data_IF_688868221639
#
_entry.id   IF_688868221639
#
_cell.length_a   1.000
_cell.length_b   1.000
_cell.length_c   1.000
_cell.angle_alpha   90.00
_cell.angle_beta   90.00
_cell.angle_gamma   90.00
#
_symmetry.space_group_name_H-M   'P 1'
#
loop_
_entity.id
_entity.type
_entity.pdbx_description
1 polymer ?
#
# COMPACT_ATOMS: atom_id res chain seq x y z
N UNK A 1 -29.87 61.75 -14.21
CA UNK A 1 -30.26 60.98 -13.80
C UNK A 1 -30.39 59.30 -15.18
N UNK A 2 -30.11 58.33 -14.54
CA UNK A 2 -29.85 57.26 -15.01
C UNK A 2 -28.98 56.65 -16.32
N UNK A 3 -28.30 55.65 -16.17
CA UNK A 3 -28.21 54.00 -15.36
C UNK A 3 -26.63 53.62 -15.70
N UNK A 4 -26.12 53.54 -14.10
CA UNK A 4 -24.85 52.62 -14.08
C UNK A 4 -25.72 51.21 -15.03
N UNK A 5 -24.99 50.50 -15.65
CA UNK A 5 -24.97 49.01 -16.16
C UNK A 5 -23.67 48.32 -15.62
N UNK A 6 -24.34 47.87 -14.48
CA UNK A 6 -23.76 46.38 -13.95
C UNK A 6 -23.28 45.99 -14.40
N UNK A 7 -21.93 45.41 -14.75
CA UNK A 7 -21.40 43.69 -14.62
C UNK A 7 -21.35 43.19 -13.82
N UNK A 8 -22.57 42.24 -13.20
CA UNK A 8 -22.53 41.35 -12.48
C UNK A 8 -21.56 40.27 -12.56
N UNK A 9 -20.03 40.16 -12.26
CA UNK A 9 -19.46 39.30 -11.99
C UNK A 9 -19.94 38.21 -11.44
N UNK A 10 -20.70 37.28 -12.47
CA UNK A 10 -21.27 35.79 -11.69
C UNK A 10 -19.88 35.10 -11.29
N UNK A 11 -19.84 35.29 -10.19
CA UNK A 11 -18.66 34.54 -9.52
C UNK A 11 -19.51 32.85 -9.90
N UNK A 12 -19.24 32.06 -10.51
CA UNK A 12 -19.29 30.79 -10.88
C UNK A 12 -18.71 30.18 -9.83
N UNK A 13 -19.17 30.08 -8.45
CA UNK A 13 -18.90 29.48 -7.31
C UNK A 13 -18.91 28.03 -7.60
N UNK A 14 -17.05 27.40 -8.53
CA UNK A 14 -16.63 26.26 -8.40
C UNK A 14 -16.97 25.52 -6.92
N UNK A 15 -17.38 24.34 -7.22
CA UNK A 15 -17.58 23.75 -5.73
C UNK A 15 -16.40 23.50 -5.35
N UNK A 16 -15.74 24.26 -4.46
CA UNK A 16 -14.22 23.80 -3.57
C UNK A 16 -14.82 22.62 -2.98
N UNK A 17 -14.05 21.65 -3.50
CA UNK A 17 -14.34 20.19 -3.34
C UNK A 17 -13.01 20.11 -1.84
N UNK A 18 -13.90 20.26 -0.47
CA UNK A 18 -13.26 20.09 0.62
C UNK A 18 -12.79 18.16 0.46
N UNK A 19 -11.70 17.75 0.80
CA UNK A 19 -11.11 16.60 1.45
C UNK A 19 -11.56 15.16 1.21
N UNK A 20 -10.65 14.23 0.73
CA UNK A 20 -10.99 13.07 1.33
C UNK A 20 -9.80 12.55 1.83
N UNK A 21 -9.65 11.21 2.53
CA UNK A 21 -8.99 11.37 3.81
C UNK A 21 -7.67 10.97 4.19
N UNK A 22 -6.80 11.68 3.06
CA UNK A 22 -5.84 11.48 2.83
C UNK A 22 -4.77 10.95 3.98
N UNK A 23 -4.63 9.89 4.57
CA UNK A 23 -3.58 9.42 6.13
C UNK A 23 -2.59 9.39 6.02
N UNK A 24 -1.56 10.75 7.00
CA UNK A 24 -0.36 11.34 7.02
C UNK A 24 0.49 10.86 7.80
N UNK A 25 2.08 10.65 7.43
CA UNK A 25 2.90 10.07 8.46
C UNK A 25 3.67 11.38 9.10
N UNK A 26 3.55 12.02 10.14
CA UNK A 26 4.16 12.59 10.50
C UNK A 26 5.31 12.96 11.50
N UNK A 27 6.15 13.12 11.50
CA UNK A 27 7.72 13.27 11.98
C UNK A 27 7.89 14.70 13.01
N UNK A 28 7.96 14.01 14.51
CA UNK A 28 7.89 15.61 15.70
C UNK A 28 9.10 15.90 15.79
N UNK A 29 10.15 14.68 15.73
CA UNK A 29 11.69 15.24 16.42
C UNK A 29 12.54 15.58 15.23
N UNK A 30 12.13 16.36 13.59
CA UNK A 30 12.78 16.82 12.59
C UNK A 30 12.57 17.93 12.52
N UNK A 31 11.64 19.11 13.48
CA UNK A 31 11.52 20.28 13.46
C UNK A 31 12.59 21.17 13.74
N UNK A 32 14.01 20.63 14.29
CA UNK A 32 15.63 20.88 14.53
C UNK A 32 16.50 20.34 13.29
N UNK A 33 16.14 19.21 12.63
CA UNK A 33 17.08 18.71 11.67
C UNK A 33 16.65 19.25 10.53
N UNK A 34 17.00 20.41 10.07
CA UNK A 34 16.85 20.54 8.54
C UNK A 34 17.21 19.72 7.30
N UNK A 35 16.26 18.68 7.13
CA UNK A 35 16.63 17.56 6.21
C UNK A 35 16.03 17.96 5.15
N UNK A 36 17.11 18.42 4.06
CA UNK A 36 17.57 19.15 3.31
C UNK A 36 16.28 20.58 2.92
N UNK A 37 16.56 21.22 3.68
CA UNK A 37 15.75 22.56 3.97
C UNK A 37 14.34 22.49 3.27
N UNK A 38 13.31 22.01 4.18
CA UNK A 38 12.12 21.41 4.22
C UNK A 38 12.14 22.03 5.61
N UNK A 39 10.80 23.18 5.81
CA UNK A 39 10.01 23.06 7.18
C UNK A 39 8.99 22.66 6.89
N UNK A 40 8.30 21.39 7.94
CA UNK A 40 7.51 20.44 8.05
C UNK A 40 5.96 21.37 8.40
N UNK A 41 5.06 21.68 7.58
CA UNK A 41 3.44 21.90 8.57
C UNK A 41 3.32 20.41 9.41
N UNK A 42 2.75 21.23 10.15
CA UNK A 42 1.33 20.70 11.04
C UNK A 42 0.49 19.67 10.25
N UNK A 43 -0.41 18.43 9.83
CA UNK A 43 -0.56 17.67 9.56
C UNK A 43 -2.66 18.32 8.74
N UNK A 44 -2.83 18.12 7.94
CA UNK A 44 -4.24 18.67 7.68
C UNK A 44 -5.17 17.40 8.03
N UNK A 45 -6.29 17.52 8.69
CA UNK A 45 -6.71 16.06 9.09
C UNK A 45 -5.69 15.26 9.79
N UNK A 46 -6.76 14.01 9.32
CA UNK A 46 -5.92 12.38 9.77
C UNK A 46 -4.60 11.83 9.83
N UNK A 47 -3.92 11.65 10.81
CA UNK A 47 -2.53 11.49 10.63
C UNK A 47 -2.11 10.69 11.46
N UNK A 48 -0.67 10.08 11.46
CA UNK A 48 -0.01 9.13 12.48
C UNK A 48 1.35 9.83 12.62
N UNK A 49 2.00 9.80 13.86
CA UNK A 49 2.76 10.66 14.37
C UNK A 49 4.39 9.47 14.38
N UNK A 50 5.29 9.81 14.22
CA UNK A 50 6.62 9.27 15.07
C UNK A 50 7.23 10.44 15.48
N UNK A 51 7.94 10.10 16.53
CA UNK A 51 8.57 10.96 17.63
C UNK A 51 9.99 10.39 18.44
N UNK A 52 10.63 10.98 18.68
CA UNK A 52 11.97 10.08 19.86
C UNK A 52 11.55 10.39 20.92
N UNK A 53 12.13 9.34 21.91
CA UNK A 53 11.43 8.85 23.42
C UNK A 53 11.79 10.53 24.21
N UNK A 54 12.38 11.42 23.65
CA UNK A 54 12.96 12.69 24.48
C UNK A 54 11.76 13.57 23.78
N UNK A 55 10.90 13.56 22.89
CA UNK A 55 10.01 14.61 22.62
C UNK A 55 8.77 14.08 23.05
N UNK A 56 8.30 13.06 23.90
CA UNK A 56 6.85 12.06 23.69
C UNK A 56 6.15 13.14 24.04
N UNK A 57 6.82 13.67 25.53
CA UNK A 57 5.48 14.74 25.74
C UNK A 57 4.93 15.85 25.00
N UNK A 58 5.80 16.22 24.31
CA UNK A 58 5.01 17.22 23.13
C UNK A 58 4.40 16.31 22.46
N UNK A 59 4.44 15.22 22.14
CA UNK A 59 3.64 14.22 21.21
C UNK A 59 2.40 14.03 21.86
N UNK A 60 2.51 13.87 23.04
CA UNK A 60 1.11 13.39 24.39
C UNK A 60 0.25 14.47 23.74
N UNK A 61 0.92 16.06 24.12
CA UNK A 61 -0.19 17.09 23.96
C UNK A 61 -0.73 17.05 22.86
N UNK A 62 0.23 16.89 21.58
CA UNK A 62 -0.59 16.85 20.50
C UNK A 62 -1.69 15.92 20.51
N UNK A 63 -1.57 14.60 20.62
CA UNK A 63 -2.49 13.49 20.06
C UNK A 63 -3.52 13.87 21.23
N UNK A 64 -3.49 14.34 22.65
CA UNK A 64 -4.48 14.53 22.98
C UNK A 64 -5.37 16.02 22.53
N UNK A 65 -4.61 17.27 21.79
CA UNK A 65 -5.51 18.04 21.11
C UNK A 65 -6.53 17.76 19.61
N UNK A 66 -5.72 16.50 19.16
CA UNK A 66 -6.04 16.25 17.95
C UNK A 66 -6.21 14.42 18.31
N UNK A 67 -7.81 14.74 17.84
CA UNK A 67 -9.08 13.59 17.48
C UNK A 67 -8.59 13.15 16.38
N UNK A 68 -7.94 13.39 15.23
CA UNK A 68 -7.94 12.66 14.02
C UNK A 68 -6.34 12.45 14.07
N UNK A 69 -5.76 12.34 15.07
CA UNK A 69 -4.13 11.38 15.45
C UNK A 69 -4.20 9.95 15.63
N UNK A 70 -3.98 9.26 14.63
CA UNK A 70 -4.29 7.78 14.94
C UNK A 70 -3.45 6.81 15.27
N UNK A 71 -2.68 7.13 15.34
CA UNK A 71 -1.41 5.80 16.11
C UNK A 71 -0.20 7.15 16.05
N UNK A 72 0.73 6.87 17.07
CA UNK A 72 2.17 7.37 17.37
C UNK A 72 2.95 6.14 17.57
N UNK A 73 4.16 6.71 17.04
CA UNK A 73 5.19 5.51 16.84
C UNK A 73 6.43 6.79 17.41
N UNK A 74 6.92 5.93 19.10
CA UNK A 74 8.15 6.27 19.63
C UNK A 74 9.34 5.66 19.35
N UNK A 75 10.48 6.36 18.81
CA UNK A 75 11.92 6.26 18.32
C UNK A 75 12.44 6.30 19.86
N UNK A 76 13.09 5.24 20.32
CA UNK A 76 14.07 5.24 21.24
C UNK A 76 13.66 5.57 22.50
N UNK A 77 14.08 5.54 23.54
CA UNK A 77 14.16 5.25 25.25
C UNK A 77 13.40 7.02 25.51
N UNK A 78 12.09 6.86 26.44
CA UNK A 78 11.80 8.28 26.93
C UNK A 78 12.36 8.43 28.50
N UNK A 79 12.29 9.14 28.55
CA UNK A 79 13.98 9.59 30.01
C UNK A 79 12.79 8.94 31.01
N UNK A 80 11.72 9.28 31.08
CA UNK A 80 10.27 9.05 31.81
C UNK A 80 9.30 8.31 31.25
N UNK A 81 8.17 7.40 32.02
CA UNK A 81 7.11 7.33 31.20
C UNK A 81 5.90 7.97 31.65
N UNK A 82 5.79 9.16 30.63
CA UNK A 82 4.71 10.20 31.01
C UNK A 82 2.92 9.27 30.88
N UNK A 83 2.46 10.62 31.00
CA UNK A 83 0.69 10.03 31.32
C UNK A 83 0.35 9.84 30.24
N UNK A 84 0.05 8.91 29.47
CA UNK A 84 -0.55 7.86 27.92
C UNK A 84 -1.65 7.78 28.35
N UNK A 85 -2.48 8.49 29.30
CA UNK A 85 -4.30 8.54 29.26
C UNK A 85 -4.78 8.91 27.24
N UNK A 86 -3.90 9.74 27.27
CA UNK A 86 -4.60 10.45 25.97
C UNK A 86 -4.30 9.32 24.62
N UNK A 87 -3.58 8.33 24.64
CA UNK A 87 -3.46 7.06 24.01
C UNK A 87 -4.42 5.50 23.80
N UNK A 88 -5.19 5.97 24.39
CA UNK A 88 -5.94 4.74 24.87
C UNK A 88 -7.26 5.01 23.59
N UNK A 89 -7.36 3.52 22.59
CA UNK A 89 -8.29 3.70 21.81
C UNK A 89 -7.28 3.96 20.48
N UNK A 90 -5.72 4.05 20.77
CA UNK A 90 -4.87 4.43 19.69
C UNK A 90 -4.08 3.08 19.28
N UNK A 91 -3.07 3.23 18.25
CA UNK A 91 -2.08 2.06 18.19
C UNK A 91 -0.56 3.10 18.53
N UNK A 92 0.19 1.95 19.87
CA UNK A 92 1.12 2.73 19.82
C UNK A 92 2.37 1.48 19.09
N UNK A 93 3.33 2.43 18.66
CA UNK A 93 4.48 1.54 18.16
C UNK A 93 5.53 1.54 18.94
N UNK A 94 6.35 0.49 19.30
CA UNK A 94 7.75 0.90 20.31
C UNK A 94 8.91 0.21 19.12
N UNK A 95 9.74 1.39 18.85
CA UNK A 95 10.81 1.11 18.19
C UNK A 95 12.39 1.30 18.78
N UNK A 96 12.75 -0.07 19.11
CA UNK A 96 14.14 -0.32 20.03
C UNK A 96 14.89 -1.18 19.04
N UNK A 97 15.98 -1.24 19.32
CA UNK A 97 17.16 -1.98 18.43
C UNK A 97 17.60 -2.95 19.44
N UNK A 98 17.45 -2.92 20.53
CA UNK A 98 18.08 -3.77 21.72
C UNK A 98 18.06 -3.72 22.91
N UNK A 99 16.73 -3.04 23.53
CA UNK A 99 17.18 -2.45 25.27
C UNK A 99 15.74 -2.74 25.76
N UNK A 100 16.10 -3.63 26.87
CA UNK A 100 14.73 -3.97 27.85
C UNK A 100 14.61 -2.77 28.59
N UNK A 101 14.34 -1.67 28.60
CA UNK A 101 14.17 -0.43 29.35
C UNK A 101 12.38 -0.01 28.48
N UNK A 102 12.44 0.04 27.22
CA UNK A 102 10.86 0.12 26.54
C UNK A 102 9.89 -0.98 26.99
N UNK A 103 10.14 -2.02 28.36
CA UNK A 103 9.22 -2.67 28.47
C UNK A 103 8.31 -2.44 29.86
N UNK A 104 9.29 -1.52 30.45
CA UNK A 104 8.01 -1.06 31.31
C UNK A 104 7.07 -0.17 30.90
N UNK A 105 7.35 0.64 29.53
CA UNK A 105 6.41 1.45 28.51
C UNK A 105 5.36 0.90 28.34
N UNK A 106 5.84 -0.43 27.71
CA UNK A 106 5.02 -1.16 26.90
C UNK A 106 4.03 -1.91 27.70
N UNK A 107 5.01 -2.09 29.52
CA UNK A 107 3.70 -3.22 30.15
C UNK A 107 2.67 -1.78 30.75
N UNK A 108 3.32 -0.64 31.26
CA UNK A 108 2.12 0.18 31.34
C UNK A 108 1.11 0.81 30.23
N UNK A 109 1.32 0.57 29.30
CA UNK A 109 0.89 1.09 27.97
C UNK A 109 -0.29 -0.13 27.38
N UNK A 110 0.29 -1.40 27.78
CA UNK A 110 -1.27 -2.88 27.54
C UNK A 110 -2.03 -2.96 29.07
N UNK A 111 -1.79 -2.57 30.22
CA UNK A 111 -2.54 -2.58 31.31
C UNK A 111 -3.04 -1.38 30.78
N UNK A 112 -2.79 -0.16 29.87
CA UNK A 112 -4.00 0.91 30.04
C UNK A 112 -5.25 0.84 28.77
N UNK A 113 -5.20 -0.38 28.02
CA UNK A 113 -5.74 -1.38 27.04
C UNK A 113 -5.19 -0.91 25.90
N UNK A 114 -4.18 0.04 25.31
CA UNK A 114 -3.36 -0.02 24.45
C UNK A 114 -2.93 -0.69 23.23
N UNK A 115 -3.20 -0.65 22.15
CA UNK A 115 -2.72 -1.30 21.66
C UNK A 115 -1.42 -1.43 21.10
N UNK A 116 -0.14 -2.44 21.68
CA UNK A 116 1.13 -2.50 21.52
C UNK A 116 2.05 -3.02 20.13
N UNK A 117 2.64 -2.37 19.47
CA UNK A 117 3.50 -3.16 18.62
C UNK A 117 5.03 -3.20 18.68
N UNK A 118 5.94 -3.79 18.33
CA UNK A 118 7.27 -3.36 18.37
C UNK A 118 7.86 -3.98 16.81
N UNK A 119 8.51 -2.47 17.11
CA UNK A 119 9.97 -2.70 15.52
C UNK A 119 10.71 -3.03 16.39
N UNK A 120 11.66 -4.10 15.89
CA UNK A 120 13.11 -4.38 16.21
C UNK A 120 13.71 -3.61 15.49
N UNK A 121 14.80 -2.44 15.78
CA UNK A 121 15.41 -1.86 15.14
C UNK A 121 16.50 -0.91 15.63
N UNK A 122 17.45 -0.74 15.27
CA UNK A 122 18.55 -0.11 15.93
C UNK A 122 18.98 1.48 15.24
N UNK A 123 18.02 1.41 14.18
CA UNK A 123 18.42 2.33 13.48
C UNK A 123 16.95 2.39 12.12
N UNK A 124 15.91 2.45 13.17
CA UNK A 124 14.81 2.25 11.70
C UNK A 124 14.62 3.21 10.74
N UNK A 125 14.99 2.69 9.25
CA UNK A 125 14.62 3.66 8.46
C UNK A 125 13.15 4.82 8.31
N UNK A 126 13.08 5.50 8.02
CA UNK A 126 11.99 6.71 8.05
C UNK A 126 10.66 5.69 7.37
N UNK A 127 11.14 4.53 6.27
CA UNK A 127 9.90 3.75 5.34
C UNK A 127 9.56 2.40 6.12
N UNK A 128 10.20 2.37 7.57
CA UNK A 128 10.00 1.18 8.06
C UNK A 128 9.05 1.63 9.12
N UNK A 129 8.69 2.76 9.85
CA UNK A 129 7.88 3.43 10.56
C UNK A 129 6.78 4.01 9.51
N UNK A 130 7.06 4.48 8.61
CA UNK A 130 5.73 4.40 7.46
C UNK A 130 5.03 3.56 7.49
N UNK A 131 5.93 2.34 7.10
CA UNK A 131 5.08 0.90 6.49
C UNK A 131 3.75 0.95 8.04
N UNK A 132 4.81 0.40 9.22
CA UNK A 132 3.89 0.11 10.48
C UNK A 132 2.52 0.78 10.74
N UNK A 133 2.98 2.31 10.33
CA UNK A 133 2.43 3.43 10.62
C UNK A 133 0.98 3.20 9.46
N UNK A 134 1.49 3.00 7.87
CA UNK A 134 0.59 3.25 7.29
C UNK A 134 0.49 1.42 6.81
N UNK A 135 0.00 0.86 6.89
CA UNK A 135 0.22 -0.43 6.39
C UNK A 135 -0.79 -0.57 5.60
N UNK A 136 -0.13 -1.22 4.76
CA UNK A 136 -0.25 -2.04 2.78
C UNK A 136 -0.22 -3.35 2.70
N UNK A 137 -1.56 -3.64 2.43
CA UNK A 137 -1.65 -5.31 2.32
C UNK A 137 -1.89 -5.70 0.70
N UNK A 138 -0.83 -6.50 -0.18
CA UNK A 138 -0.99 -7.20 -1.20
C UNK A 138 -2.01 -7.67 -1.39
N UNK A 139 -2.98 -7.75 -2.46
CA UNK A 139 -3.76 -8.50 -3.70
C UNK A 139 -3.45 -8.91 -4.79
N UNK A 140 -2.73 -10.39 -4.95
CA UNK A 140 -2.61 -10.45 -6.19
C UNK A 140 -3.57 -11.11 -6.49
N UNK A 141 -4.21 -10.51 -7.59
CA UNK A 141 -5.09 -10.83 -8.89
C UNK A 141 -5.14 -12.45 -9.37
N UNK A 142 -5.41 -13.57 -9.42
CA UNK A 142 -4.74 -15.06 -9.80
C UNK A 142 -5.94 -15.92 -10.04
N UNK A 143 -7.19 -14.97 -10.51
CA UNK A 143 -8.31 -15.64 -10.76
C UNK A 143 -9.09 -15.22 -12.38
N UNK A 144 -8.35 -14.96 -12.69
CA UNK A 144 -8.59 -14.67 -14.50
C UNK A 144 -8.55 -15.30 -14.99
N UNK A 145 -9.51 -15.80 -16.08
CA UNK A 145 -9.60 -16.79 -17.57
C UNK A 145 -8.44 -16.11 -18.65
N UNK A 146 -7.69 -16.88 -18.57
CA UNK A 146 -7.11 -16.57 -19.62
C UNK A 146 -7.97 -17.14 -20.79
N UNK A 147 -8.44 -15.90 -21.96
CA UNK A 147 -9.04 -16.57 -23.38
C UNK A 147 -7.75 -17.06 -24.25
N UNK A 148 -6.78 -16.85 -24.45
CA UNK A 148 -5.51 -17.43 -25.28
C UNK A 148 -4.50 -18.39 -24.46
N UNK A 149 -4.52 -18.28 -23.72
CA UNK A 149 -3.69 -19.82 -22.89
C UNK A 149 -4.71 -19.86 -22.03
N UNK A 150 -5.39 -21.63 -21.66
CA UNK A 150 -6.47 -21.55 -21.14
C UNK A 150 -6.02 -21.39 -19.47
N UNK A 151 -6.77 -20.42 -18.37
CA UNK A 151 -6.97 -20.32 -17.33
C UNK A 151 -6.04 -19.83 -16.04
N UNK A 152 -6.25 -20.64 -15.06
CA UNK A 152 -5.22 -20.91 -14.31
C UNK A 152 -3.77 -21.79 -14.83
N UNK A 153 -3.51 -22.51 -15.60
CA UNK A 153 -2.55 -23.07 -16.23
C UNK A 153 -1.47 -22.24 -16.47
N UNK A 154 -2.23 -21.10 -16.94
CA UNK A 154 -1.28 -19.89 -17.58
C UNK A 154 0.04 -19.60 -15.98
N UNK A 155 -0.88 -19.36 -15.37
CA UNK A 155 -0.20 -18.64 -13.88
C UNK A 155 0.73 -19.85 -12.93
N UNK A 156 0.21 -20.80 -13.95
CA UNK A 156 1.86 -22.00 -13.29
C UNK A 156 2.88 -22.53 -14.10
N UNK A 157 2.96 -21.72 -15.25
CA UNK A 157 4.28 -22.49 -15.96
C UNK A 157 5.43 -21.61 -15.37
N UNK A 158 6.29 -22.57 -15.73
CA UNK A 158 7.64 -22.01 -14.76
C UNK A 158 8.46 -21.16 -15.68
N UNK A 159 8.88 -20.18 -14.68
CA UNK A 159 9.84 -19.20 -15.00
C UNK A 159 10.71 -19.43 -13.09
N UNK A 160 12.36 -20.02 -14.53
CA UNK A 160 13.43 -19.99 -13.74
C UNK A 160 13.06 -21.13 -12.31
N UNK A 161 12.15 -22.10 -12.40
CA UNK A 161 11.65 -23.11 -11.41
C UNK A 161 10.90 -22.95 -10.77
N UNK A 162 10.18 -21.52 -10.82
CA UNK A 162 9.04 -21.36 -9.80
C UNK A 162 7.34 -20.82 -10.56
N UNK A 163 6.56 -21.05 -10.25
CA UNK A 163 5.38 -20.82 -11.13
C UNK A 163 5.50 -19.42 -10.77
N UNK A 164 4.60 -18.65 -12.25
CA UNK A 164 4.50 -17.51 -12.50
C UNK A 164 4.07 -16.91 -11.56
N UNK A 165 3.00 -17.11 -10.78
CA UNK A 165 2.54 -16.50 -9.74
C UNK A 165 3.03 -16.44 -8.36
N UNK A 166 3.47 -17.45 -8.32
CA UNK A 166 4.86 -16.99 -7.09
C UNK A 166 5.75 -16.03 -6.89
N UNK A 167 6.26 -15.83 -8.45
CA UNK A 167 7.45 -14.39 -8.78
C UNK A 167 6.44 -13.17 -7.99
N UNK A 168 5.08 -12.98 -8.42
CA UNK A 168 4.17 -11.79 -8.34
C UNK A 168 4.16 -11.91 -6.67
N UNK A 169 3.74 -12.92 -6.24
CA UNK A 169 3.24 -13.34 -5.03
C UNK A 169 5.17 -12.80 -3.95
N UNK A 170 5.75 -13.60 -4.58
CA UNK A 170 7.23 -13.14 -3.80
C UNK A 170 7.75 -11.35 -3.93
N UNK A 171 7.16 -11.13 -5.37
CA UNK A 171 7.43 -9.42 -5.05
C UNK A 171 6.34 -8.88 -4.14
N UNK A 172 5.43 -8.93 -4.00
CA UNK A 172 4.66 -8.01 -3.45
C UNK A 172 4.90 -8.43 -1.80
N UNK A 173 5.44 -9.83 -1.27
CA UNK A 173 5.47 -9.83 0.22
C UNK A 173 6.88 -9.21 0.28
N UNK A 174 7.88 -9.50 -0.48
CA UNK A 174 9.53 -9.14 -0.77
C UNK A 174 9.73 -7.74 -0.82
N UNK A 175 8.75 -7.04 -1.33
CA UNK A 175 8.19 -5.42 -1.64
C UNK A 175 8.12 -4.55 -0.48
N UNK A 176 7.46 -5.48 0.72
CA UNK A 176 7.31 -4.74 1.99
C UNK A 176 5.23 -4.75 1.97
N UNK A 177 4.72 -5.60 1.26
CA UNK A 177 3.39 -5.27 1.56
C UNK A 177 3.41 -6.12 3.14
N UNK A 178 2.23 -5.92 3.99
CA UNK A 178 2.17 -6.20 5.66
C UNK A 178 1.86 -7.98 5.28
N UNK A 179 0.52 -8.06 4.86
CA UNK A 179 0.56 -9.34 4.07
C UNK A 179 -0.30 -8.99 2.68
N UNK A 180 -0.24 -10.57 2.46
CA UNK A 180 -0.57 -10.89 0.86
C UNK A 180 -1.62 -12.08 0.55
N UNK A 181 -2.84 -11.30 0.27
CA UNK A 181 -3.92 -12.36 -0.36
C UNK A 181 -3.74 -12.91 -1.60
N UNK A 182 -3.83 -13.95 -2.25
CA UNK A 182 -4.25 -14.05 -3.41
C UNK A 182 -5.48 -14.81 -3.53
N UNK A 183 -6.52 -14.06 -4.33
CA UNK A 183 -7.48 -14.16 -5.07
C UNK A 183 -7.60 -15.72 -6.40
N UNK A 184 -7.98 -16.72 -5.88
CA UNK A 184 -7.69 -17.68 -6.83
C UNK A 184 -9.42 -18.82 -7.36
N UNK A 185 -9.05 -19.14 -8.08
CA UNK A 185 -10.30 -20.11 -8.79
C UNK A 185 -10.04 -21.56 -8.99
N UNK A 186 -8.94 -21.74 -9.18
CA UNK A 186 -8.49 -23.05 -9.20
C UNK A 186 -7.45 -23.67 -8.18
N UNK A 187 -8.02 -24.48 -7.97
CA UNK A 187 -6.93 -25.76 -6.58
C UNK A 187 -5.32 -25.80 -6.83
N UNK A 188 -4.94 -26.02 -8.36
CA UNK A 188 -3.73 -25.87 -8.60
C UNK A 188 -2.96 -24.38 -7.87
N UNK A 189 -3.36 -23.41 -8.21
CA UNK A 189 -2.86 -22.27 -7.93
C UNK A 189 -2.44 -22.06 -6.35
N UNK A 190 -3.69 -22.81 -5.54
CA UNK A 190 -3.53 -23.11 -3.91
C UNK A 190 -2.32 -23.90 -4.05
N UNK A 191 -2.17 -24.73 -4.43
CA UNK A 191 -0.89 -26.04 -4.87
C UNK A 191 0.21 -25.30 -4.88
N UNK A 192 0.20 -24.01 -5.65
CA UNK A 192 1.79 -23.49 -5.95
C UNK A 192 2.02 -22.64 -5.09
N UNK A 193 1.08 -21.90 -4.61
CA UNK A 193 1.86 -21.10 -3.36
C UNK A 193 2.54 -21.79 -2.22
N UNK A 194 1.56 -23.21 -1.83
CA UNK A 194 2.01 -23.94 -1.10
C UNK A 194 1.44 -23.36 0.76
N UNK A 195 0.83 -22.73 1.20
CA UNK A 195 0.98 -21.89 2.50
C UNK A 195 1.76 -20.97 2.80
N UNK A 196 2.18 -20.06 1.28
CA UNK A 196 2.80 -18.89 1.52
C UNK A 196 2.01 -18.19 2.04
N UNK A 197 0.70 -17.81 1.53
CA UNK A 197 -0.02 -16.89 1.33
C UNK A 197 -1.64 -17.15 1.79
N UNK A 198 -2.31 -15.69 2.14
CA UNK A 198 -3.59 -16.11 2.36
C UNK A 198 -4.23 -16.42 1.45
N UNK A 199 -5.00 -17.52 1.28
CA UNK A 199 -5.67 -17.56 -0.22
C UNK A 199 -7.38 -17.27 0.01
N UNK A 200 -7.50 -17.08 -0.74
CA UNK A 200 -8.75 -16.44 -1.06
C UNK A 200 -9.36 -16.79 -2.30
N UNK A 201 -10.39 -18.21 -2.35
CA UNK A 201 -11.16 -18.27 -2.95
C UNK A 201 -12.46 -17.68 -3.87
N UNK A 202 -12.08 -17.36 -5.16
CA UNK A 202 -13.44 -16.51 -5.86
C UNK A 202 -14.51 -17.47 -6.65
N UNK A 203 -15.29 -17.83 -5.92
CA UNK A 203 -16.93 -18.31 -7.41
C UNK A 203 -17.22 -17.94 -8.20
N UNK A 204 -16.63 -16.50 -7.85
CA UNK A 204 -17.59 -15.63 -9.05
C UNK A 204 -16.62 -14.86 -10.00
N UNK A 205 -15.56 -15.40 -10.16
CA UNK A 205 -14.19 -14.98 -10.72
C UNK A 205 -15.05 -14.98 -12.88
N UNK A 206 -15.49 -15.42 -13.32
CA UNK A 206 -16.26 -15.36 -14.29
C UNK A 206 -17.12 -14.19 -14.73
N UNK A 207 -17.58 -13.03 -13.72
CA UNK A 207 -17.90 -12.12 -13.50
C UNK A 207 -17.25 -11.02 -13.83
N UNK A 208 -16.23 -10.86 -14.02
CA UNK A 208 -14.87 -10.17 -14.39
C UNK A 208 -14.19 -9.73 -12.63
N UNK A 209 -12.99 -9.05 -13.83
CA UNK A 209 -12.30 -8.54 -12.54
C UNK A 209 -12.63 -8.05 -11.37
N UNK A 210 -13.89 -7.55 -11.44
CA UNK A 210 -13.99 -6.76 -10.21
C UNK A 210 -14.50 -7.21 -8.73
N UNK A 211 -15.31 -8.75 -9.23
CA UNK A 211 -15.58 -9.71 -8.18
C UNK A 211 -13.98 -10.12 -7.67
N UNK A 212 -13.49 -9.93 -8.08
CA UNK A 212 -11.97 -10.91 -7.59
C UNK A 212 -11.14 -9.68 -6.73
N UNK A 213 -11.56 -8.35 -7.36
CA UNK A 213 -10.88 -7.43 -6.56
C UNK A 213 -11.38 -6.88 -5.39
N UNK A 214 -13.46 -6.93 -5.29
CA UNK A 214 -13.88 -7.01 -3.74
C UNK A 214 -13.66 -8.26 -2.99
N UNK A 215 -13.47 -9.80 -3.86
CA UNK A 215 -13.01 -10.70 -2.69
C UNK A 215 -11.70 -10.44 -2.02
N UNK A 216 -10.52 -9.87 -3.19
CA UNK A 216 -9.22 -9.74 -2.30
C UNK A 216 -9.65 -8.49 -1.09
N UNK A 217 -10.48 -7.44 -1.50
CA UNK A 217 -10.53 -6.29 -0.54
C UNK A 217 -10.94 -6.92 1.13
N UNK A 218 -12.32 -7.71 0.82
CA UNK A 218 -12.93 -7.75 2.12
C UNK A 218 -11.86 -8.70 2.67
N UNK A 219 -11.29 -9.95 2.48
CA UNK A 219 -10.40 -10.56 2.71
C UNK A 219 -9.06 -9.46 3.71
N UNK A 220 -8.83 -8.11 3.61
CA UNK A 220 -7.71 -7.41 3.93
C UNK A 220 -8.12 -7.26 5.39
N UNK A 221 -6.88 -7.21 5.92
CA UNK A 221 -7.33 -7.22 7.66
C UNK A 221 -7.75 -5.87 7.92
N UNK A 222 -8.48 -5.84 8.99
CA UNK A 222 -9.25 -4.48 9.54
C UNK A 222 -8.17 -3.09 9.89
N UNK A 223 -6.84 -3.20 10.16
CA UNK A 223 -5.62 -2.70 10.17
C UNK A 223 -5.07 -1.80 9.23
N UNK A 224 -5.38 -2.14 8.06
CA UNK A 224 -4.74 -2.22 6.65
C UNK A 224 -5.11 -0.99 5.91
N UNK A 225 -4.50 0.34 5.55
CA UNK A 225 -4.45 1.49 5.25
C UNK A 225 -4.61 1.80 3.89
N UNK A 226 -4.46 0.94 3.13
CA UNK A 226 -4.30 0.95 1.50
C UNK A 226 -3.94 -0.84 0.85
N UNK A 227 -4.19 -0.68 0.12
CA UNK A 227 -3.86 -2.63 -1.02
C UNK A 227 -3.67 -2.24 -2.25
N UNK A 228 -2.12 -2.27 -2.42
CA UNK A 228 -1.24 -2.73 -3.52
C UNK A 228 -1.84 -4.14 -4.30
N UNK A 229 -2.84 -3.67 -5.68
CA UNK A 229 -3.30 -4.66 -6.29
C UNK A 229 -2.27 -5.15 -7.73
N UNK A 230 -1.60 -6.57 -7.45
CA UNK A 230 -0.83 -6.87 -8.61
C UNK A 230 -1.70 -8.21 -9.60
N UNK A 231 -1.47 -8.05 -10.57
CA UNK A 231 -1.80 -8.86 -11.87
C UNK A 231 -0.63 -10.45 -11.57
N UNK A 232 -1.57 -11.70 -11.38
CA UNK A 232 -0.75 -12.91 -11.33
C UNK A 232 -0.04 -12.64 -12.27
N UNK A 233 -0.26 -12.72 -13.72
CA UNK A 233 0.06 -13.05 -14.65
C UNK A 233 1.56 -11.72 -15.36
N UNK A 234 1.87 -10.88 -14.31
CA UNK A 234 3.09 -10.15 -14.77
C UNK A 234 3.73 -9.98 -14.20
N UNK A 235 4.62 -11.13 -14.04
CA UNK A 235 5.85 -11.70 -13.11
C UNK A 235 7.02 -10.97 -12.94
N UNK A 236 7.24 -10.08 -14.07
CA UNK A 236 8.16 -9.02 -13.83
C UNK A 236 8.00 -7.84 -13.48
N UNK A 237 7.24 -7.98 -12.54
CA UNK A 237 7.02 -6.78 -11.51
C UNK A 237 7.41 -7.70 -10.49
N UNK A 238 8.73 -6.42 -9.62
CA UNK A 238 9.38 -7.33 -8.85
C UNK A 238 9.19 -5.88 -7.76
N UNK A 239 10.23 -7.09 -6.69
CA UNK A 239 10.12 -6.16 -5.29
C UNK A 239 10.38 -4.83 -5.07
N UNK A 240 11.30 -4.16 -6.39
CA UNK A 240 11.85 -2.95 -6.17
C UNK A 240 10.12 -2.04 -6.60
N UNK A 241 9.74 -2.82 -7.78
CA UNK A 241 8.58 -1.65 -8.33
C UNK A 241 7.45 -1.56 -7.18
N UNK A 242 7.12 -2.53 -6.26
CA UNK A 242 6.41 -2.96 -5.10
C UNK A 242 6.47 -1.93 -3.73
N UNK A 243 8.27 -2.06 -3.59
CA UNK A 243 8.90 -0.99 -2.94
C UNK A 243 8.53 0.74 -3.10
N UNK A 244 8.90 0.79 -4.26
CA UNK A 244 8.81 2.09 -5.08
C UNK A 244 7.63 2.72 -5.04
N UNK A 245 6.31 1.85 -4.70
CA UNK A 245 5.25 2.73 -5.08
C UNK A 245 4.64 2.94 -3.29
N UNK A 246 4.84 1.43 -2.82
CA UNK A 246 4.45 1.65 -1.07
C UNK A 246 5.22 2.60 -1.12
N UNK A 247 6.38 3.25 -0.97
CA UNK A 247 7.45 4.86 -0.38
C UNK A 247 6.46 5.88 -1.28
N UNK A 248 6.21 6.04 -2.41
CA UNK A 248 5.23 6.94 -2.98
C UNK A 248 4.11 7.17 -2.29
N UNK A 249 3.38 6.02 -1.94
CA UNK A 249 1.66 6.39 -1.22
C UNK A 249 2.01 6.94 0.10
N UNK A 250 3.37 7.05 0.54
CA UNK A 250 3.35 7.15 1.85
C UNK A 250 3.75 8.66 2.41
N UNK A 251 4.06 9.42 1.08
CA UNK A 251 4.57 10.42 0.80
C UNK A 251 3.56 11.34 1.34
N UNK A 252 4.00 12.41 1.70
CA UNK A 252 3.12 13.70 2.25
C UNK A 252 2.74 14.72 1.20
N UNK A 253 1.21 14.21 1.37
CA UNK A 253 0.75 15.08 -0.03
C UNK A 253 0.32 14.06 -1.13
N UNK A 254 0.63 12.65 -0.90
CA UNK A 254 0.47 11.87 -1.70
C UNK A 254 -0.66 12.03 -1.95
N UNK A 255 -1.61 11.24 -3.10
CA UNK A 255 -3.32 10.92 -3.57
C UNK A 255 -3.33 9.57 -3.18
N UNK A 256 -4.73 9.71 -3.38
CA UNK A 256 -5.55 7.80 -2.83
C UNK A 256 -4.82 7.12 -3.46
N UNK A 257 -4.76 7.18 -4.78
CA UNK A 257 -4.06 6.03 -5.66
C UNK A 257 -2.58 6.45 -6.07
N UNK A 258 -1.82 5.63 -6.60
CA UNK A 258 -0.09 5.23 -6.69
C UNK A 258 -0.08 4.43 -7.41
N UNK A 259 0.52 4.53 -8.78
CA UNK A 259 0.81 3.90 -10.03
C UNK A 259 1.96 3.73 -10.77
N UNK A 260 2.44 2.57 -10.84
CA UNK A 260 3.51 2.48 -11.83
C UNK A 260 3.52 3.43 -13.04
N UNK A 261 4.20 4.20 -13.70
CA UNK A 261 3.90 4.41 -14.61
C UNK A 261 4.33 3.65 -15.92
N UNK A 262 3.68 3.50 -16.98
CA UNK A 262 3.84 3.07 -18.65
C UNK A 262 3.76 3.98 -19.34
N UNK A 263 4.75 3.32 -20.37
CA UNK A 263 5.04 3.82 -21.72
C UNK A 263 4.12 3.31 -22.85
N UNK A 264 2.56 4.22 -22.60
CA UNK A 264 1.60 3.46 -23.33
C UNK A 264 0.80 4.46 -23.43
N UNK A 265 0.28 5.25 -24.49
CA UNK A 265 -0.58 6.43 -24.98
C UNK A 265 -2.26 5.79 -24.34
N UNK A 266 -2.47 4.65 -24.80
CA UNK A 266 -3.91 3.96 -24.61
C UNK A 266 -4.27 3.67 -22.94
N UNK A 267 -3.11 3.54 -22.48
CA UNK A 267 -3.66 3.17 -20.70
C UNK A 267 -3.93 4.45 -19.60
N UNK A 268 -3.78 5.50 -20.07
CA UNK A 268 -3.69 6.72 -18.93
C UNK A 268 -2.18 6.99 -18.32
N UNK A 269 -0.76 6.39 -19.32
CA UNK A 269 -0.08 6.32 -18.71
C UNK A 269 0.82 5.54 -17.65
N UNK A 270 -0.08 4.48 -17.18
CA UNK A 270 -0.04 3.97 -16.16
C UNK A 270 -0.61 2.19 -15.76
N UNK A 271 -0.18 1.14 -15.48
CA UNK A 271 -0.16 -0.04 -15.13
C UNK A 271 -0.36 -0.88 -13.95
N UNK A 272 -1.48 -1.89 -13.47
CA UNK A 272 -0.86 -2.45 -12.32
C UNK A 272 0.71 -2.66 -12.63
N UNK A 273 1.51 -2.73 -11.04
CA UNK A 273 0.59 -2.53 -10.23
C UNK A 273 0.32 -1.37 -9.08
N UNK A 274 -0.55 -1.09 -8.56
CA UNK A 274 -0.88 0.29 -7.81
C UNK A 274 -1.53 0.14 -6.30
N UNK A 275 -0.93 1.07 -5.69
CA UNK A 275 -1.26 1.10 -4.83
C UNK A 275 -2.93 1.88 -4.23
N UNK A 276 -4.14 1.53 -3.67
CA UNK A 276 -5.05 2.14 -3.35
C UNK A 276 -5.30 2.09 -1.54
N UNK A 277 -5.35 3.50 -1.33
CA UNK A 277 -5.78 3.93 -0.16
C UNK A 277 -7.32 3.11 0.50
N UNK A 278 -7.55 3.35 1.47
CA UNK A 278 -8.20 2.70 2.17
C UNK A 278 -9.98 3.24 1.65
N UNK A 279 -9.88 4.35 1.56
CA UNK A 279 -10.90 5.31 0.98
C UNK A 279 -11.37 5.25 -0.38
N UNK A 280 -10.50 4.70 -1.01
CA UNK A 280 -11.10 4.16 -2.45
C UNK A 280 -12.04 3.09 -2.25
N UNK A 281 -11.77 2.29 -1.22
CA UNK A 281 -12.60 1.20 -0.93
C UNK A 281 -14.07 1.28 -1.44
N UNK A 282 -15.08 2.03 -1.05
CA UNK A 282 -16.24 2.38 -1.45
C UNK A 282 -16.82 2.16 -2.73
N UNK A 283 -15.72 2.78 -3.39
CA UNK A 283 -15.83 3.41 -4.73
C UNK A 283 -15.53 1.64 -5.55
N UNK A 284 -14.34 0.89 -4.99
CA UNK A 284 -14.18 -0.11 -5.63
C UNK A 284 -15.31 -1.22 -5.70
N UNK A 285 -16.09 -1.59 -4.12
CA UNK A 285 -16.70 -1.98 -4.02
C UNK A 285 -18.36 -1.78 -4.98
N UNK A 286 -18.23 -1.02 -5.17
CA UNK A 286 -19.31 -0.21 -6.34
C UNK A 286 -19.31 -0.94 -7.50
N UNK A 287 -17.71 -1.50 -8.18
CA UNK A 287 -17.69 -2.10 -9.37
C UNK A 287 -18.58 -3.23 -9.81
N UNK A 288 -18.63 -3.51 -11.18
CA UNK A 288 -18.97 -4.65 -11.87
C UNK A 288 -18.65 -5.07 -12.81
N UNK A 289 -18.62 -6.34 -13.66
CA UNK A 289 -17.82 -6.76 -14.55
C UNK A 289 -16.13 -6.45 -14.68
N UNK A 290 -16.03 -6.52 -15.86
CA UNK A 290 -14.45 -6.01 -15.93
C UNK A 290 -14.04 -5.28 -15.97
N UNK A 291 -14.68 -4.73 -14.88
CA UNK A 291 -14.02 -3.32 -14.51
C UNK A 291 -12.86 -3.66 -13.71
N UNK A 292 -12.13 -2.76 -13.36
CA UNK A 292 -11.25 -2.40 -12.27
C UNK A 292 -10.87 -1.07 -11.89
N UNK A 293 -9.94 -1.37 -11.12
CA UNK A 293 -9.45 0.40 -10.19
C UNK A 293 -9.32 1.54 -11.45
N UNK A 294 -8.49 0.92 -12.64
CA UNK A 294 -8.21 2.18 -13.72
C UNK A 294 -9.86 2.26 -13.85
N UNK A 295 -11.10 2.06 -14.46
CA UNK A 295 -12.62 2.44 -14.60
C UNK A 295 -12.43 3.88 -13.19
N UNK A 296 -11.83 3.39 -11.76
CA UNK A 296 -12.50 4.66 -10.56
C UNK A 296 -11.43 5.91 -10.67
N UNK A 297 -10.12 5.15 -11.20
CA UNK A 297 -9.10 6.37 -11.58
C UNK A 297 -8.98 7.34 -12.84
N UNK A 298 -9.83 6.54 -13.94
CA UNK A 298 -9.90 7.18 -15.19
C UNK A 298 -10.56 8.77 -15.47
N UNK A 299 -12.10 8.68 -14.69
CA UNK A 299 -12.83 10.07 -14.81
C UNK A 299 -12.19 10.77 -13.44
N UNK A 300 -11.51 10.73 -12.44
CA UNK A 300 -10.93 11.47 -11.71
C UNK A 300 -8.99 11.50 -11.43
N UNK A 301 -8.19 12.09 -12.45
CA UNK A 301 -7.12 11.66 -12.71
C UNK A 301 -6.14 12.94 -11.06
N UNK A 302 -6.89 13.65 -10.37
CA UNK A 302 -6.89 14.19 -9.55
C UNK A 302 -6.37 13.13 -8.33
N UNK A 303 -7.24 12.04 -8.27
CA UNK A 303 -6.94 10.80 -7.30
C UNK A 303 -5.76 10.20 -7.25
N UNK A 304 -4.44 10.22 -8.16
CA UNK A 304 -3.60 9.60 -8.96
C UNK A 304 -2.29 10.12 -8.86
N UNK A 305 -1.54 9.25 -8.41
CA UNK A 305 0.42 9.53 -8.81
C UNK A 305 0.31 8.73 -9.19
N UNK A 306 1.41 9.30 -10.48
CA UNK A 306 1.82 8.41 -11.70
C UNK A 306 3.36 8.19 -11.48
N UNK A 307 4.02 7.37 -10.84
CA UNK A 307 5.80 7.37 -10.37
C UNK A 307 6.56 6.20 -11.67
N UNK A 308 7.40 6.41 -11.97
CA UNK A 308 8.58 6.06 -12.15
C UNK A 308 9.02 4.94 -11.53
N UNK A 309 8.44 3.70 -11.94
CA UNK A 309 9.08 2.55 -11.25
C UNK A 309 9.71 1.51 -12.25
N UNK A 310 10.92 0.51 -11.28
CA UNK A 310 11.34 -0.76 -12.07
C UNK A 310 10.72 -1.48 -12.33
N UNK A 311 11.52 -2.37 -13.49
CA UNK A 311 10.24 -3.89 -14.01
C UNK A 311 9.25 -3.32 -15.14
N UNK A 312 8.45 -4.45 -15.91
CA UNK A 312 7.98 -4.48 -16.78
C UNK A 312 6.51 -4.88 -16.23
N UNK A 313 5.22 -4.26 -16.73
CA UNK A 313 4.08 -4.92 -16.26
C UNK A 313 3.63 -5.65 -17.33
N UNK A 314 4.39 -6.56 -18.36
CA UNK A 314 4.32 -6.91 -19.18
C UNK A 314 3.32 -8.14 -18.74
N UNK A 315 2.08 -8.73 -19.49
CA UNK A 315 1.01 -9.85 -19.41
C UNK A 315 2.13 -10.74 -20.46
N UNK A 316 1.43 -12.11 -19.73
CA UNK A 316 1.95 -13.36 -20.70
C UNK A 316 0.69 -13.66 -20.89
N UNK A 317 0.29 -13.35 -21.84
CA UNK A 317 -0.82 -13.82 -22.75
C UNK A 317 -0.79 -14.84 -23.81
N UNK A 318 0.20 -15.24 -24.76
CA UNK A 318 0.56 -15.96 -25.40
C UNK A 318 1.53 -16.95 -25.23
N UNK A 319 1.85 -18.33 -25.91
CA UNK A 319 2.80 -18.94 -25.46
C UNK A 319 4.31 -18.22 -26.16
N UNK A 320 4.40 -17.32 -27.53
CA UNK A 320 5.54 -16.24 -27.43
C UNK A 320 5.31 -15.14 -26.25
N UNK A 321 4.72 -14.68 -25.84
CA UNK A 321 5.10 -13.49 -24.28
C UNK A 321 5.50 -14.40 -23.57
N UNK A 322 5.19 -15.77 -23.43
CA UNK A 322 5.90 -16.91 -22.48
C UNK A 322 7.16 -17.24 -22.71
N UNK A 323 7.52 -17.04 -23.90
CA UNK A 323 8.61 -17.36 -24.89
C UNK A 323 10.19 -16.45 -24.58
N UNK A 324 9.21 -14.93 -24.64
CA UNK A 324 9.89 -14.29 -24.56
C UNK A 324 10.33 -13.85 -22.98
N UNK A 325 9.31 -13.85 -22.04
CA UNK A 325 9.70 -13.92 -21.15
C UNK A 325 10.95 -14.81 -19.82
N UNK A 326 10.53 -16.30 -20.81
CA UNK A 326 12.25 -16.97 -20.12
C UNK A 326 13.12 -17.03 -20.73
N UNK A 327 13.06 -16.59 -21.65
CA UNK A 327 14.30 -15.55 -22.19
C UNK A 327 15.54 -14.64 -21.02
N UNK A 328 14.61 -13.88 -20.68
CA UNK A 328 15.17 -12.78 -19.47
C UNK A 328 15.56 -13.50 -18.35
N UNK A 329 14.70 -14.66 -17.84
CA UNK A 329 16.00 -15.54 -16.88
C UNK A 329 16.91 -16.14 -16.67
N UNK A 330 18.30 -16.01 -16.11
CA UNK A 330 19.19 -16.65 -16.10
C UNK A 330 19.35 -18.57 -16.50
N UNK A 331 19.14 -18.65 -17.72
CA UNK A 331 19.26 -20.04 -17.83
C UNK A 331 20.16 -21.15 -16.94
N UNK A 332 19.10 -22.37 -16.52
CA UNK A 332 20.02 -22.81 -15.50
C UNK A 332 20.98 -23.52 -15.93
N UNK A 333 22.22 -23.66 -15.52
CA UNK A 333 23.56 -24.25 -16.03
C UNK A 333 22.87 -25.44 -15.91
N UNK A 334 23.08 -26.84 -16.84
CA UNK A 334 22.38 -27.84 -16.95
C UNK A 334 23.18 -28.57 -15.75
N UNK A 335 22.77 -29.28 -14.82
CA UNK A 335 22.96 -30.05 -13.80
C UNK A 335 24.48 -31.15 -14.22
N UNK A 336 25.33 -31.03 -14.31
CA UNK A 336 26.79 -32.24 -14.22
C UNK A 336 26.17 -33.55 -13.64
N UNK A 337 25.97 -34.38 -14.22
CA UNK A 337 24.95 -35.51 -13.60
C UNK A 337 26.87 -35.74 -13.34
N UNK A 338 26.74 -36.02 -11.63
CA UNK A 338 27.35 -36.77 -10.89
C UNK A 338 27.42 -38.48 -11.26
#
# INVERSE_FOLDING_TARGET
MSSKKGHSRESKSRPIWHAGRALSVFVMGDLDLAIRGRTYREPEGPHSMVVRGRDLDAALQHVASREDCLSLAVVGLPEQVPDITSLVGRRLLLVDGDSAKLREFAEVAIRAGIEVEWIRSARPPFERLAAALLPVGGIVLAAGKGSRMPGSQKLLLDIDGVPMVRHVFDAASEGGCHHTVVVYTDDDVQKAINGRAELVFNPHAETGMASSLQVGLKAMRPEVEGAMVLLGDQPLVGSRTVATLLRASRREGSRPAVAASQDTDDLGGWAPPVVLSRELWGDLFALQGDAGARQVLQGRPELLDIVPAPGRPDDIDTPEDYAKIVQLFPRKRPRQRA
#
